data_IF_159050799026
#
_entry.id   IF_159050799026
#
_cell.length_a   1.000
_cell.length_b   1.000
_cell.length_c   1.000
_cell.angle_alpha   90.00
_cell.angle_beta   90.00
_cell.angle_gamma   90.00
#
_symmetry.space_group_name_H-M   'P 1'
#
loop_
_entity.id
_entity.type
_entity.pdbx_description
1 polymer ?
#
# COMPACT_ATOMS: atom_id res chain seq x y z
N UNK A 1 -6.58 -4.33 11.35
CA UNK A 1 -4.45 -4.67 11.27
C UNK A 1 -4.51 -4.70 9.81
N UNK A 2 -3.12 -4.78 9.63
CA UNK A 2 -2.14 -4.68 8.38
C UNK A 2 -1.24 -5.65 8.21
N UNK A 3 -1.00 -6.55 7.85
CA UNK A 3 0.36 -7.22 7.37
C UNK A 3 0.81 -7.09 6.34
N UNK A 4 2.24 -7.91 5.95
CA UNK A 4 2.47 -8.05 4.63
C UNK A 4 2.01 -9.01 4.10
N UNK A 5 1.24 -8.80 2.43
CA UNK A 5 1.28 -9.29 1.33
C UNK A 5 -0.86 -9.05 1.74
N UNK A 6 -1.33 -8.29 2.60
CA UNK A 6 -2.38 -7.78 2.23
C UNK A 6 -2.27 -6.62 1.79
N UNK A 7 -3.84 -7.20 0.90
CA UNK A 7 -4.36 -6.16 -0.41
C UNK A 7 -5.47 -5.62 0.26
N UNK A 8 -4.91 -4.22 -0.13
CA UNK A 8 -5.89 -2.58 -0.03
C UNK A 8 -6.98 -2.32 -0.85
N UNK A 9 -7.77 -1.96 -0.61
CA UNK A 9 -8.89 -0.46 -1.61
C UNK A 9 -8.15 0.70 -1.28
N UNK A 10 -7.87 1.81 -2.09
CA UNK A 10 -7.28 2.83 -2.31
C UNK A 10 -8.65 3.74 -2.13
N UNK A 11 -7.98 4.50 -1.24
CA UNK A 11 -9.50 5.54 -1.22
C UNK A 11 -8.65 7.18 -1.42
N UNK A 12 -8.12 7.41 -2.75
CA UNK A 12 -7.38 8.72 -2.85
C UNK A 12 -7.81 8.74 -4.35
N UNK A 13 -7.14 9.96 -4.53
CA UNK A 13 -7.26 10.59 -6.17
C UNK A 13 -6.18 10.14 -6.65
N UNK A 14 -5.32 9.36 -6.71
CA UNK A 14 -4.28 8.85 -7.22
C UNK A 14 -4.24 8.16 -8.71
N UNK A 15 -5.26 7.36 -8.58
CA UNK A 15 -5.59 6.57 -9.77
C UNK A 15 -5.14 4.96 -9.31
N UNK A 16 -4.79 4.75 -7.90
CA UNK A 16 -4.42 3.10 -7.82
C UNK A 16 -5.85 2.78 -7.09
N UNK A 17 -6.24 1.59 -7.67
CA UNK A 17 -7.53 1.22 -7.37
C UNK A 17 -7.38 -0.35 -5.92
N UNK A 18 -5.88 -0.85 -6.42
CA UNK A 18 -5.63 -1.84 -5.53
C UNK A 18 -4.11 -1.76 -4.91
N UNK A 19 -3.64 -1.89 -4.15
CA UNK A 19 -2.71 -2.15 -3.73
C UNK A 19 -2.10 -3.33 -2.40
N UNK A 20 -0.53 -3.58 -2.37
CA UNK A 20 -0.39 -4.76 -1.39
C UNK A 20 1.07 -4.14 -0.81
N UNK A 21 0.39 -3.95 0.43
CA UNK A 21 1.69 -4.17 2.01
C UNK A 21 2.78 -5.21 1.45
N UNK A 22 3.88 -4.80 1.46
CA UNK A 22 5.22 -6.00 1.62
C UNK A 22 6.02 -5.37 2.62
N UNK A 23 5.89 -4.50 3.21
CA UNK A 23 6.24 -4.27 4.66
C UNK A 23 5.38 -3.58 5.48
N UNK A 24 5.20 -3.61 6.60
CA UNK A 24 5.07 -2.99 7.97
C UNK A 24 6.17 -1.73 8.45
N UNK A 25 6.53 -0.83 8.94
CA UNK A 25 7.18 0.25 8.96
C UNK A 25 6.93 0.89 10.69
N UNK A 26 8.10 1.55 11.05
CA UNK A 26 8.41 1.84 12.00
C UNK A 26 9.17 0.66 13.23
N UNK A 27 9.61 -0.05 12.97
CA UNK A 27 10.25 -0.74 14.08
C UNK A 27 11.01 -2.45 13.60
N UNK A 28 11.89 -3.13 14.25
CA UNK A 28 12.32 -4.80 14.32
C UNK A 28 11.26 -5.00 14.48
N UNK A 29 11.04 -6.61 13.55
CA UNK A 29 9.95 -7.74 13.86
C UNK A 29 8.71 -6.94 13.92
N UNK A 30 8.30 -6.01 13.77
CA UNK A 30 7.03 -5.38 13.28
C UNK A 30 6.02 -6.53 12.97
N UNK A 31 5.03 -6.69 13.09
CA UNK A 31 4.23 -7.76 12.21
C UNK A 31 3.06 -6.92 11.73
N UNK A 32 2.45 -6.08 12.81
CA UNK A 32 0.87 -5.58 12.33
C UNK A 32 1.27 -3.88 12.42
N UNK A 33 0.22 -3.19 11.49
CA UNK A 33 0.18 -1.88 11.07
C UNK A 33 -1.58 -2.20 11.58
N UNK A 34 -1.47 -0.91 12.50
CA UNK A 34 -2.70 -0.56 12.55
C UNK A 34 -3.58 1.23 11.74
N UNK A 35 -4.97 1.56 12.09
CA UNK A 35 -5.01 2.62 11.47
C UNK A 35 -3.58 4.32 12.14
N UNK A 36 -3.56 4.74 11.55
CA UNK A 36 -2.05 5.66 11.41
C UNK A 36 -0.89 5.52 10.93
N UNK A 37 -0.51 4.25 10.96
CA UNK A 37 0.73 3.76 11.08
C UNK A 37 0.98 3.65 9.12
N UNK A 38 2.44 3.83 8.94
CA UNK A 38 2.95 3.62 7.58
C UNK A 38 3.07 2.63 7.04
N UNK A 39 3.04 2.15 5.92
CA UNK A 39 3.33 0.97 5.42
C UNK A 39 3.97 1.03 4.01
N UNK A 40 4.90 -0.07 3.71
CA UNK A 40 5.70 0.30 2.25
C UNK A 40 4.66 -0.86 1.58
N UNK A 41 4.18 -0.10 0.18
CA UNK A 41 3.15 -0.75 -0.52
C UNK A 41 3.80 -1.18 -2.05
N UNK A 42 3.10 -1.95 -3.03
CA UNK A 42 3.33 -1.92 -4.24
C UNK A 42 1.65 -1.41 -5.16
N UNK A 43 1.41 -0.78 -5.78
CA UNK A 43 0.34 -1.07 -7.17
C UNK A 43 0.17 -2.15 -7.63
N UNK A 44 -0.81 -2.65 -7.81
CA UNK A 44 -1.71 -4.27 -8.40
C UNK A 44 -2.36 -3.54 -9.43
N UNK A 45 -3.34 -2.68 -9.16
CA UNK A 45 -3.80 -2.32 -10.17
C UNK A 45 -3.96 -0.66 -10.12
N UNK A 46 -3.86 -0.01 -11.24
CA UNK A 46 -4.28 1.88 -11.23
C UNK A 46 -5.41 1.47 -12.39
N UNK A 47 -5.65 3.27 -12.83
CA UNK A 47 -6.44 3.33 -13.68
C UNK A 47 -4.91 4.03 -14.75
N UNK A 48 -5.70 3.98 -16.34
CA UNK A 48 -4.73 3.87 -17.57
C UNK A 48 -4.42 5.47 -17.44
N UNK A 49 -4.95 6.40 -17.38
CA UNK A 49 -4.70 7.80 -17.02
C UNK A 49 -3.94 8.47 -15.35
N UNK A 50 -4.20 7.55 -14.15
CA UNK A 50 -3.38 8.02 -13.03
C UNK A 50 -2.27 8.43 -12.82
N UNK A 51 -2.40 8.75 -11.64
CA UNK A 51 -1.09 9.67 -11.48
C UNK A 51 0.14 8.51 -11.37
N UNK A 52 -0.21 7.21 -10.50
CA UNK A 52 0.73 5.68 -10.49
C UNK A 52 0.40 5.08 -11.49
N UNK A 53 1.52 4.21 -11.76
CA UNK A 53 1.73 3.00 -12.52
C UNK A 53 1.53 1.43 -11.62
N UNK A 54 1.08 0.78 -12.62
CA UNK A 54 1.17 -0.30 -11.74
C UNK A 54 2.57 -1.25 -11.73
N UNK A 55 2.85 -1.78 -10.88
CA UNK A 55 4.26 -2.33 -10.11
C UNK A 55 4.85 -1.00 -9.05
N UNK A 56 4.73 0.04 -9.16
CA UNK A 56 4.89 1.26 -8.36
C UNK A 56 4.94 1.13 -6.94
N UNK A 57 5.93 1.48 -6.34
CA UNK A 57 6.69 1.26 -4.84
C UNK A 57 6.03 2.31 -4.13
N UNK A 58 5.07 2.44 -2.98
CA UNK A 58 5.46 3.81 -2.37
C UNK A 58 4.94 3.52 -0.82
N UNK A 59 5.12 4.58 0.00
CA UNK A 59 4.64 4.34 0.88
C UNK A 59 2.87 5.04 1.64
N UNK A 60 2.83 4.56 2.35
CA UNK A 60 0.98 5.03 2.47
C UNK A 60 0.81 4.63 3.77
#
# INVERSE_FOLDING_TARGET
MIQAETKLKVADNSGAKIIECFKVLGGTRRRYAHIGDIIAVSVKSSEPQGMVKKGEKLRA
#
